data_IF_354586277142
#
_entry.id   IF_354586277142
#
_cell.length_a   1.000
_cell.length_b   1.000
_cell.length_c   1.000
_cell.angle_alpha   90.00
_cell.angle_beta   90.00
_cell.angle_gamma   90.00
#
_symmetry.space_group_name_H-M   'P 1'
#
loop_
_entity.id
_entity.type
_entity.pdbx_description
1 polymer ?
#
# COMPACT_ATOMS: atom_id res chain seq x y z
N UNK A 1 -8.35 15.03 4.90
CA UNK A 1 -7.51 14.29 4.04
C UNK A 1 -6.38 14.07 3.84
N UNK A 2 -6.04 15.18 3.00
CA UNK A 2 -4.46 15.48 2.55
C UNK A 2 -3.23 15.75 3.97
N UNK A 3 -3.85 16.00 5.13
CA UNK A 3 -2.99 16.06 6.19
C UNK A 3 -2.70 14.24 6.61
N UNK A 4 -3.70 13.41 6.59
CA UNK A 4 -3.81 12.14 6.90
C UNK A 4 -3.09 11.28 5.60
N UNK A 5 -2.79 11.50 3.98
CA UNK A 5 -2.16 11.20 3.26
C UNK A 5 -0.72 11.47 3.77
N UNK A 6 -0.38 12.74 3.99
CA UNK A 6 1.17 13.39 4.21
C UNK A 6 1.68 12.68 5.10
N UNK A 7 0.66 12.13 6.63
CA UNK A 7 1.18 11.53 7.33
C UNK A 7 1.72 10.03 7.28
N UNK A 8 0.95 9.59 6.38
CA UNK A 8 1.05 8.20 5.87
C UNK A 8 2.34 8.19 5.00
N UNK A 9 2.41 9.05 4.01
CA UNK A 9 3.85 8.99 3.05
C UNK A 9 5.04 9.38 3.92
N UNK A 10 4.82 10.52 4.84
CA UNK A 10 5.83 10.44 6.11
C UNK A 10 6.48 9.19 6.67
N UNK A 11 5.71 8.41 7.05
CA UNK A 11 5.68 7.30 7.88
C UNK A 11 6.46 6.24 6.92
N UNK A 12 6.19 5.87 5.73
CA UNK A 12 6.56 5.01 4.79
C UNK A 12 7.89 5.38 4.46
N UNK A 13 8.36 7.03 4.10
CA UNK A 13 10.02 7.41 4.02
C UNK A 13 10.19 7.13 5.30
N UNK A 14 10.10 7.38 6.61
CA UNK A 14 10.74 7.06 8.06
C UNK A 14 11.18 5.36 7.79
N UNK A 15 10.48 4.88 7.63
CA UNK A 15 10.45 3.19 7.48
C UNK A 15 12.00 2.88 6.26
N UNK A 16 11.34 3.01 5.04
CA UNK A 16 12.42 3.27 3.83
C UNK A 16 13.74 3.50 4.35
N UNK A 17 13.92 4.48 5.06
CA UNK A 17 15.33 5.25 5.32
C UNK A 17 15.67 4.49 6.67
N UNK A 18 14.95 3.96 7.61
CA UNK A 18 15.47 2.99 8.93
C UNK A 18 16.14 1.35 8.29
N UNK A 19 15.23 1.12 7.12
CA UNK A 19 15.98 -0.17 6.26
C UNK A 19 16.77 -0.02 5.50
N UNK A 20 17.04 1.52 4.61
CA UNK A 20 18.55 1.44 4.04
C UNK A 20 19.36 2.16 5.08
N UNK A 21 19.44 2.27 6.17
CA UNK A 21 20.68 2.64 6.76
C UNK A 21 20.77 1.23 8.00
N UNK A 22 19.96 0.35 7.63
CA UNK A 22 20.38 -1.07 8.62
C UNK A 22 19.74 -1.24 9.73
N UNK A 23 19.03 -0.12 10.51
CA UNK A 23 18.42 -0.33 11.81
C UNK A 23 17.44 -1.41 11.79
N UNK A 24 16.82 -1.40 10.90
CA UNK A 24 16.03 -2.37 10.81
C UNK A 24 15.83 -3.47 9.55
N UNK A 25 16.19 -4.56 10.22
CA UNK A 25 16.15 -5.72 9.10
C UNK A 25 14.70 -6.79 9.51
N UNK A 26 14.42 -6.94 8.04
CA UNK A 26 13.35 -7.53 7.91
C UNK A 26 13.45 -9.49 7.86
N UNK A 27 12.73 -10.11 8.67
CA UNK A 27 12.49 -11.55 8.89
C UNK A 27 12.30 -12.18 7.52
N UNK A 28 12.66 -12.90 7.63
CA UNK A 28 11.90 -14.19 6.55
C UNK A 28 10.56 -13.78 6.81
N UNK A 29 10.05 -14.40 8.02
CA UNK A 29 7.94 -14.17 8.07
C UNK A 29 7.72 -12.63 7.82
N UNK A 30 8.86 -11.87 8.13
CA UNK A 30 7.88 -10.02 7.57
C UNK A 30 8.28 -9.65 6.44
N UNK A 31 8.85 -10.82 5.35
CA UNK A 31 8.79 -11.15 4.13
C UNK A 31 7.83 -11.13 3.22
N UNK A 32 7.33 -12.51 4.22
CA UNK A 32 6.11 -13.31 3.60
C UNK A 32 4.99 -12.51 3.91
N UNK A 33 4.82 -11.85 5.29
CA UNK A 33 3.56 -10.85 6.01
C UNK A 33 3.98 -9.68 5.26
N UNK A 34 4.67 -9.22 4.37
CA UNK A 34 4.37 -8.35 3.55
C UNK A 34 4.23 -8.77 1.83
N UNK A 35 4.58 -9.76 1.64
CA UNK A 35 4.22 -9.63 0.27
C UNK A 35 2.51 -10.26 0.31
N UNK A 36 2.16 -10.76 1.46
CA UNK A 36 0.47 -11.00 1.55
C UNK A 36 -0.28 -9.80 2.18
N UNK A 37 0.53 -9.07 2.25
CA UNK A 37 0.06 -7.28 2.66
C UNK A 37 -0.42 -6.51 1.20
N UNK A 38 0.89 -6.97 0.20
CA UNK A 38 1.04 -6.33 -1.01
C UNK A 38 -0.45 -7.38 -2.06
N UNK A 39 -0.39 -8.07 -1.88
CA UNK A 39 -1.43 -9.34 -2.39
C UNK A 39 -2.95 -8.82 -2.31
N UNK A 40 -3.46 -8.23 -1.29
CA UNK A 40 -4.64 -7.96 -0.22
C UNK A 40 -4.84 -6.66 -0.29
N UNK A 41 -3.13 -5.54 -0.29
CA UNK A 41 -3.80 -4.48 -0.98
C UNK A 41 -4.04 -4.54 -2.48
N UNK A 42 -3.58 -5.33 -3.03
CA UNK A 42 -3.62 -4.85 -4.94
C UNK A 42 -4.67 -5.75 -5.13
N UNK A 43 -5.63 -6.70 -4.71
CA UNK A 43 -7.25 -7.19 -4.74
C UNK A 43 -8.12 -5.88 -4.77
N UNK A 44 -7.92 -5.03 -3.54
CA UNK A 44 -8.58 -4.18 -2.84
C UNK A 44 -8.34 -3.30 -3.86
N UNK A 45 -7.79 -2.53 -4.47
CA UNK A 45 -7.17 -1.47 -5.25
C UNK A 45 -7.98 -2.05 -6.88
N UNK A 46 -8.01 -3.10 -7.48
CA UNK A 46 -8.36 -3.99 -8.30
C UNK A 46 -9.46 -3.97 -8.58
N UNK A 47 -10.30 -4.64 -7.36
CA UNK A 47 -11.71 -4.63 -7.21
C UNK A 47 -12.26 -2.96 -6.96
N UNK A 48 -11.54 -2.14 -6.48
CA UNK A 48 -12.09 -0.55 -6.33
C UNK A 48 -12.04 0.16 -7.88
N UNK A 49 -11.10 -0.19 -9.04
CA UNK A 49 -10.86 0.27 -9.86
C UNK A 49 -11.51 -0.48 -11.40
N UNK A 50 -11.82 -1.52 -10.91
CA UNK A 50 -13.48 -2.28 -11.79
C UNK A 50 -14.75 -1.95 -11.28
N UNK A 51 -15.08 -1.95 -10.51
CA UNK A 51 -16.47 -0.99 -9.59
C UNK A 51 -16.21 0.27 -10.14
N UNK A 52 -15.51 1.26 -9.86
CA UNK A 52 -15.02 2.66 -10.75
C UNK A 52 -15.85 2.99 -12.38
N UNK A 53 -15.04 2.03 -13.17
CA UNK A 53 -14.83 1.41 -14.75
C UNK A 53 -16.17 1.03 -15.00
N UNK A 54 -17.01 -0.02 -14.13
CA UNK A 54 -18.20 0.17 -14.31
C UNK A 54 -18.79 1.12 -14.34
N UNK A 55 -19.41 1.39 -12.68
CA UNK A 55 -19.84 2.92 -12.63
C UNK A 55 -19.83 4.32 -13.76
N UNK A 56 -18.56 4.20 -14.43
CA UNK A 56 -18.26 5.21 -15.50
C UNK A 56 -18.61 4.46 -17.03
N UNK A 57 -19.07 2.85 -17.29
CA UNK A 57 -19.52 2.25 -18.69
C UNK A 57 -20.79 2.33 -18.73
N UNK A 58 -21.33 1.96 -17.49
CA UNK A 58 -22.96 2.03 -17.25
C UNK A 58 -24.07 3.88 -17.01
N UNK A 59 -23.02 4.59 -17.04
CA UNK A 59 -23.55 6.09 -16.83
C UNK A 59 -23.90 6.37 -17.96
N UNK A 60 -24.00 6.08 -19.18
CA UNK A 60 -24.46 7.12 -19.97
C UNK A 60 -26.05 6.49 -21.13
#
# INVERSE_FOLDING_TARGET
>A
MGRIIGIVIAVAIVVALLIYFGFIQISPEGEAALEDAQDNVGEAVENTGEAIQDENTDGN
#
